data_IF_392991406712
#
_entry.id   IF_392991406712
#
_cell.length_a   1.000
_cell.length_b   1.000
_cell.length_c   1.000
_cell.angle_alpha   90.00
_cell.angle_beta   90.00
_cell.angle_gamma   90.00
#
_symmetry.space_group_name_H-M   'P 1'
#
loop_
_entity.id
_entity.type
_entity.pdbx_description
1 polymer ?
#
# COMPACT_ATOMS: atom_id res chain seq x y z
N UNK A 1 24.42 27.20 36.34
CA UNK A 1 24.60 26.06 35.84
C UNK A 1 22.44 25.93 35.41
N UNK A 2 22.65 26.39 34.21
CA UNK A 2 21.22 26.16 33.25
C UNK A 2 21.13 24.99 33.28
N UNK A 3 20.03 23.90 33.57
CA UNK A 3 19.64 22.75 32.81
C UNK A 3 19.09 22.68 31.48
N UNK A 4 19.82 22.39 30.95
CA UNK A 4 19.40 22.04 29.15
C UNK A 4 18.29 21.47 29.60
N UNK A 5 17.01 21.83 29.56
CA UNK A 5 15.54 20.59 29.05
C UNK A 5 15.69 20.22 27.47
N UNK A 6 15.84 18.77 27.60
CA UNK A 6 15.96 18.09 26.97
C UNK A 6 14.44 17.97 26.21
N UNK A 7 14.45 18.63 25.14
CA UNK A 7 12.78 18.17 24.60
C UNK A 7 12.79 17.04 23.95
N UNK A 8 12.46 15.83 24.54
CA UNK A 8 11.70 14.67 23.96
C UNK A 8 10.80 15.28 22.61
N UNK A 9 11.85 15.03 21.29
CA UNK A 9 10.61 15.10 20.19
C UNK A 9 10.16 13.79 20.31
N UNK A 10 8.47 14.29 20.24
CA UNK A 10 7.66 13.62 20.41
C UNK A 10 7.34 13.21 18.38
N UNK A 11 7.61 11.72 18.60
CA UNK A 11 7.45 11.50 16.44
C UNK A 11 6.47 11.78 16.14
N UNK A 12 6.51 12.21 14.98
CA UNK A 12 5.43 12.36 13.77
C UNK A 12 4.07 11.58 14.40
N UNK A 13 3.32 12.22 14.20
CA UNK A 13 1.97 11.78 14.46
C UNK A 13 1.81 10.36 13.66
N UNK A 14 1.05 9.55 13.27
CA UNK A 14 0.73 8.84 12.16
C UNK A 14 -0.71 8.69 11.60
N UNK A 15 -0.45 8.79 10.00
CA UNK A 15 -1.79 8.76 9.29
C UNK A 15 -1.66 7.63 8.90
N UNK A 16 -3.72 7.15 9.70
CA UNK A 16 -3.74 5.52 9.35
C UNK A 16 -5.21 5.84 8.54
N UNK A 17 -5.20 4.87 7.66
CA UNK A 17 -6.64 4.89 6.69
C UNK A 17 -7.39 3.68 6.50
N UNK A 18 -8.38 3.49 6.94
CA UNK A 18 -9.33 2.22 6.65
C UNK A 18 -10.15 2.50 5.92
N UNK A 19 -10.08 1.27 4.43
CA UNK A 19 -11.48 1.36 3.45
C UNK A 19 -12.59 0.22 3.38
N UNK A 20 -13.45 0.02 3.32
CA UNK A 20 -14.32 -0.83 3.57
C UNK A 20 -14.83 -0.82 2.03
N UNK A 21 -14.45 -2.09 1.11
CA UNK A 21 -15.25 -2.40 -0.05
C UNK A 21 -16.21 -2.88 -0.31
N UNK A 22 -17.76 -3.06 -0.74
CA UNK A 22 -18.78 -3.67 -0.84
C UNK A 22 -18.93 -5.20 -1.82
N UNK A 23 -17.89 -5.06 -2.95
CA UNK A 23 -17.88 -6.24 -3.49
C UNK A 23 -16.60 -6.05 -4.14
N UNK A 24 -15.73 -7.61 -3.99
CA UNK A 24 -13.90 -7.64 -4.20
C UNK A 24 -13.71 -8.64 -4.87
N UNK A 25 -13.15 -8.28 -5.87
CA UNK A 25 -11.90 -9.11 -6.98
C UNK A 25 -10.82 -9.81 -6.27
N UNK A 26 -10.57 -11.12 -5.66
CA UNK A 26 -9.59 -11.63 -5.17
C UNK A 26 -8.00 -11.14 -6.38
N UNK A 27 -8.19 -11.22 -7.74
CA UNK A 27 -7.27 -11.68 -8.49
C UNK A 27 -6.64 -11.08 -9.18
N UNK A 28 -7.63 -10.27 -9.47
CA UNK A 28 -7.92 -9.09 -10.94
C UNK A 28 -7.68 -7.68 -10.13
N UNK A 29 -8.37 -7.51 -9.25
CA UNK A 29 -8.42 -5.83 -8.62
C UNK A 29 -7.83 -5.71 -7.78
N UNK A 30 -8.07 -6.71 -6.59
CA UNK A 30 -7.60 -6.73 -5.42
C UNK A 30 -5.71 -5.93 -4.79
N UNK A 31 -5.19 -6.31 -6.00
CA UNK A 31 -3.39 -6.44 -5.42
C UNK A 31 -3.41 -5.12 -5.84
N UNK A 32 -4.38 -4.55 -7.18
CA UNK A 32 -4.08 -2.84 -7.48
C UNK A 32 -4.65 -2.00 -6.13
N UNK A 33 -5.73 -2.22 -5.96
CA UNK A 33 -6.23 -1.30 -5.00
C UNK A 33 -5.37 -1.26 -3.61
N UNK A 34 -5.03 -2.45 -2.88
CA UNK A 34 -4.36 -2.02 -2.20
C UNK A 34 -2.90 -1.49 -2.08
N UNK A 35 -2.33 -1.77 -3.17
CA UNK A 35 -1.50 -0.74 -3.65
C UNK A 35 -1.28 0.52 -3.59
N UNK A 36 -2.64 1.01 -4.37
CA UNK A 36 -2.67 2.32 -4.67
C UNK A 36 -3.77 3.37 -3.52
N UNK A 37 -4.12 2.30 -2.30
CA UNK A 37 -4.17 3.35 -1.57
C UNK A 37 -3.59 3.15 -0.57
N UNK A 38 -2.73 2.15 -0.19
CA UNK A 38 -1.16 2.49 0.70
C UNK A 38 -0.58 3.40 0.31
N UNK A 39 -0.22 3.47 -1.25
CA UNK A 39 0.43 4.87 -1.99
C UNK A 39 -0.34 6.27 -1.23
N UNK A 40 -1.37 5.94 -2.00
CA UNK A 40 -2.36 7.24 -1.26
C UNK A 40 -1.99 7.53 0.46
N UNK A 41 -2.51 6.41 0.99
CA UNK A 41 -1.88 7.07 2.86
C UNK A 41 -0.53 7.60 2.99
N UNK A 42 1.10 7.02 2.25
CA UNK A 42 2.08 7.77 2.14
C UNK A 42 2.24 8.96 1.65
N UNK A 43 1.17 9.04 0.42
CA UNK A 43 1.35 10.42 -0.47
C UNK A 43 0.43 11.78 1.14
N UNK A 44 -0.51 11.19 1.60
CA UNK A 44 -1.13 11.69 2.26
C UNK A 44 -0.30 12.21 3.52
N UNK A 45 0.41 11.01 4.24
CA UNK A 45 1.09 11.52 5.40
C UNK A 45 2.10 12.34 5.47
N UNK A 46 2.85 12.42 3.91
CA UNK A 46 4.11 13.27 3.56
C UNK A 46 3.34 14.71 3.47
N UNK A 47 2.56 14.85 2.83
CA UNK A 47 1.93 16.60 2.49
C UNK A 47 1.29 16.77 3.84
N UNK A 48 1.20 15.96 4.47
CA UNK A 48 0.12 16.46 6.02
C UNK A 48 1.68 16.56 7.15
N UNK A 49 2.58 15.78 7.16
CA UNK A 49 3.56 15.57 7.82
C UNK A 49 3.25 15.04 8.71
N UNK A 50 3.10 13.50 8.85
CA UNK A 50 2.52 12.59 9.78
C UNK A 50 3.28 11.09 9.12
N UNK A 51 3.79 10.36 9.69
CA UNK A 51 4.23 9.25 9.00
C UNK A 51 2.62 8.35 8.71
N UNK A 52 3.34 7.35 7.57
CA UNK A 52 2.58 6.06 7.33
C UNK A 52 2.10 5.37 8.60
N UNK A 53 0.72 5.12 8.98
CA UNK A 53 0.37 3.96 9.87
C UNK A 53 -0.51 2.87 9.03
N UNK A 54 -1.38 2.43 9.81
CA UNK A 54 -2.04 0.95 9.11
C UNK A 54 -3.06 1.77 8.14
N UNK A 55 -2.58 0.89 7.42
CA UNK A 55 -4.07 0.39 6.08
C UNK A 55 -4.51 -0.73 6.91
N UNK A 56 -5.62 -0.53 6.93
CA UNK A 56 -6.89 -1.47 7.38
C UNK A 56 -8.11 -1.64 6.18
N UNK A 57 -7.97 -2.79 5.19
CA UNK A 57 -8.83 -3.26 3.99
C UNK A 57 -10.03 -4.41 4.59
N UNK A 58 -11.10 -3.83 4.61
CA UNK A 58 -12.77 -3.89 5.18
C UNK A 58 -12.78 -4.65 3.90
N UNK A 59 -13.87 -5.82 3.47
CA UNK A 59 -14.18 -6.91 2.42
C UNK A 59 -15.84 -6.35 2.74
N UNK A 60 -17.01 -6.74 2.23
CA UNK A 60 -17.94 -6.81 2.17
C UNK A 60 -18.63 -8.35 1.37
N UNK A 61 -18.13 -8.53 -0.05
CA UNK A 61 -18.64 -9.51 -0.36
C UNK A 61 -17.16 -9.85 -0.92
N UNK A 62 -16.32 -10.98 -0.24
CA UNK A 62 -14.97 -10.71 -1.04
C UNK A 62 -15.01 -12.37 -2.04
N UNK A 63 -14.88 -12.61 -3.22
CA UNK A 63 -15.24 -13.80 -3.93
C UNK A 63 -14.61 -13.86 -5.00
N UNK A 64 -14.56 -15.26 -5.46
CA UNK A 64 -13.20 -15.34 -6.85
C UNK A 64 -14.25 -16.12 -7.65
N UNK A 65 -14.11 -15.58 -9.19
CA UNK A 65 -14.61 -16.13 -10.37
C UNK A 65 -13.82 -17.85 -10.46
N UNK A 66 -14.80 -18.20 -10.92
CA UNK A 66 -14.74 -20.43 -11.25
C UNK A 66 -13.72 -19.79 -12.11
N UNK A 67 -13.02 -18.87 -13.15
CA UNK A 67 -12.41 -18.96 -14.24
C UNK A 67 -11.03 -19.21 -13.56
N UNK A 68 -10.72 -18.00 -12.23
CA UNK A 68 -9.73 -18.06 -11.93
C UNK A 68 -9.22 -18.63 -10.47
N UNK A 69 -9.53 -19.90 -10.37
CA UNK A 69 -8.83 -21.11 -9.45
C UNK A 69 -8.18 -21.62 -10.02
N UNK A 70 -7.27 -21.55 -10.83
CA UNK A 70 -6.18 -22.42 -11.07
C UNK A 70 -5.15 -21.23 -10.82
N UNK A 71 -5.25 -19.95 -10.81
CA UNK A 71 -4.56 -18.87 -10.63
C UNK A 71 -4.48 -18.87 -9.66
N UNK A 72 -5.33 -18.91 -8.72
CA UNK A 72 -5.29 -18.70 -6.95
C UNK A 72 -4.83 -19.65 -6.49
N UNK A 73 -4.62 -20.91 -7.17
CA UNK A 73 -4.37 -22.27 -6.27
C UNK A 73 -2.56 -22.14 -6.58
N UNK A 74 -2.41 -21.59 -7.69
CA UNK A 74 -0.79 -21.08 -7.80
C UNK A 74 -0.30 -20.31 -7.32
N UNK A 75 -1.13 -19.02 -6.74
CA UNK A 75 -1.04 -17.69 -6.33
C UNK A 75 -0.35 -18.69 -4.53
N UNK A 76 -1.78 -19.38 -3.86
CA UNK A 76 -1.13 -20.01 -2.95
C UNK A 76 -0.44 -21.50 -2.39
N UNK A 77 0.53 -21.87 -3.54
CA UNK A 77 1.62 -22.64 -3.84
C UNK A 77 2.76 -21.46 -3.54
N UNK A 78 3.28 -21.00 -3.62
CA UNK A 78 4.10 -19.92 -3.51
C UNK A 78 4.62 -19.39 -2.23
N UNK A 79 5.45 -19.17 -1.64
CA UNK A 79 5.77 -18.62 -0.40
C UNK A 79 6.33 -17.36 -0.34
N UNK A 80 5.60 -16.12 0.21
CA UNK A 80 5.87 -15.18 0.47
C UNK A 80 6.80 -14.71 0.64
N UNK A 81 7.56 -13.79 0.19
CA UNK A 81 8.48 -13.10 -0.25
C UNK A 81 8.92 -11.55 0.97
N UNK A 82 9.82 -11.28 1.09
CA UNK A 82 9.97 -10.16 2.52
C UNK A 82 9.00 -8.83 1.53
N UNK A 83 8.55 -7.76 1.91
CA UNK A 83 7.89 -6.80 1.41
C UNK A 83 8.47 -5.76 1.25
N UNK A 84 8.66 -5.15 -0.66
CA UNK A 84 9.25 -3.78 -1.09
C UNK A 84 9.00 -2.44 0.20
N UNK A 85 9.96 -1.73 -0.51
CA UNK A 85 9.97 -0.36 0.73
C UNK A 85 9.90 1.02 -0.35
N UNK A 86 8.54 1.46 0.00
CA UNK A 86 8.16 2.66 -0.89
C UNK A 86 8.97 3.90 -0.04
N UNK A 87 9.71 4.89 -0.81
CA UNK A 87 10.24 5.86 -0.84
C UNK A 87 9.24 6.81 -1.71
N UNK A 88 9.39 7.70 -1.08
CA UNK A 88 9.20 9.58 -1.67
C UNK A 88 10.29 10.22 -1.72
N UNK A 89 11.13 10.18 -2.74
CA UNK A 89 12.23 11.08 -2.79
C UNK A 89 12.34 12.35 -3.06
N UNK A 90 10.84 13.18 -3.01
CA UNK A 90 11.02 14.53 -3.33
C UNK A 90 9.99 14.99 -2.75
N UNK A 91 10.69 16.29 -1.52
CA UNK A 91 9.57 17.04 -0.52
C UNK A 91 8.69 17.50 -1.39
N UNK A 92 7.81 17.13 -1.35
CA UNK A 92 6.90 18.04 -1.95
C UNK A 92 5.17 18.42 -1.10
N UNK A 93 4.71 19.93 -1.52
CA UNK A 93 3.74 20.36 -0.53
C UNK A 93 2.73 20.45 -0.51
N UNK A 94 2.10 19.77 -1.93
CA UNK A 94 0.87 19.47 -2.45
C UNK A 94 0.35 18.18 -2.60
N UNK A 95 -0.82 17.13 -2.51
CA UNK A 95 -0.54 15.61 -2.83
C UNK A 95 -0.83 16.13 -4.71
N UNK A 96 -1.08 17.52 -5.38
CA UNK A 96 -1.45 17.26 -7.27
C UNK A 96 -0.02 17.47 -7.49
N UNK A 97 1.01 17.47 -6.73
CA UNK A 97 2.54 18.12 -7.25
C UNK A 97 2.99 16.74 -7.29
N UNK A 98 2.92 15.50 -6.77
CA UNK A 98 3.36 14.22 -6.84
C UNK A 98 3.57 13.92 -9.15
N UNK A 99 4.72 13.42 -8.87
CA UNK A 99 4.84 12.60 -10.34
C UNK A 99 5.28 11.21 -10.10
N UNK A 100 5.56 10.61 -11.32
CA UNK A 100 6.11 9.26 -11.17
C UNK A 100 6.84 8.79 -10.74
N UNK A 101 8.48 9.58 -11.28
CA UNK A 101 9.71 9.91 -10.62
C UNK A 101 9.76 10.29 -9.22
N UNK A 102 8.97 10.58 -8.31
CA UNK A 102 8.96 10.73 -7.08
C UNK A 102 8.71 9.24 -6.03
N UNK A 103 8.47 8.23 -6.46
CA UNK A 103 8.12 7.27 -5.97
C UNK A 103 9.61 6.27 -6.22
N UNK A 104 10.35 5.35 -5.66
CA UNK A 104 11.25 4.84 -5.34
C UNK A 104 10.83 3.17 -4.54
N UNK A 105 10.59 2.33 -5.51
CA UNK A 105 10.33 0.86 -4.92
C UNK A 105 11.86 0.03 -5.06
N UNK A 106 11.97 -0.12 -3.94
CA UNK A 106 12.93 -1.14 -3.56
C UNK A 106 13.06 -2.31 -3.19
N UNK A 107 13.94 -3.48 -3.55
CA UNK A 107 13.58 -4.82 -3.35
C UNK A 107 12.39 -5.16 -3.40
N UNK A 108 11.60 -4.72 -4.19
CA UNK A 108 10.71 -5.10 -5.18
C UNK A 108 11.14 -6.46 -5.92
N UNK A 109 11.04 -8.33 -5.57
CA UNK A 109 11.50 -9.27 -5.85
C UNK A 109 10.16 -10.29 -5.80
N UNK A 110 8.98 -9.76 -6.73
CA UNK A 110 7.83 -10.53 -7.05
C UNK A 110 7.89 -12.24 -7.73
N UNK A 111 7.52 -13.08 -7.55
CA UNK A 111 7.24 -14.50 -8.49
C UNK A 111 6.53 -14.19 -9.72
N UNK A 112 6.55 -14.86 -10.91
CA UNK A 112 6.85 -14.32 -12.05
C UNK A 112 5.28 -14.11 -12.34
N UNK A 113 4.59 -13.33 -13.15
CA UNK A 113 3.45 -12.95 -13.16
C UNK A 113 2.36 -14.19 -13.73
N UNK A 114 1.12 -13.87 -13.02
CA UNK A 114 0.22 -14.83 -13.27
C UNK A 114 -0.57 -14.39 -14.14
N UNK A 115 -1.18 -14.68 -15.14
CA UNK A 115 -2.00 -14.17 -16.50
C UNK A 115 -3.64 -14.53 -15.64
N UNK A 116 -4.65 -13.45 -15.19
CA UNK A 116 -5.66 -14.08 -14.78
C UNK A 116 -6.85 -13.02 -16.14
N UNK A 117 -7.57 -13.22 -16.61
CA UNK A 117 -8.55 -13.08 -17.95
C UNK A 117 -9.70 -12.63 -17.20
N UNK A 118 -9.77 -11.01 -17.63
CA UNK A 118 -11.19 -10.19 -16.99
C UNK A 118 -12.27 -10.70 -16.95
N UNK A 119 -13.37 -11.12 -16.81
CA UNK A 119 -14.66 -11.81 -16.51
C UNK A 119 -15.47 -10.52 -16.83
N UNK A 120 -15.99 -10.84 -17.71
CA UNK A 120 -17.51 -10.07 -18.48
C UNK A 120 -18.75 -10.13 -18.02
#
# INVERSE_FOLDING_TARGET
>A
MAKQAVKKSRGAPKCCSTIAELISLMVTGKPFNIASYALLLHMLAHVTGYEPGDFVHSFGDAHIYSNHVDQVKLQLSRTPKPLPTLRITRDVKSIFDFRYEDFEITCYDPDPHISAPVAV
#
